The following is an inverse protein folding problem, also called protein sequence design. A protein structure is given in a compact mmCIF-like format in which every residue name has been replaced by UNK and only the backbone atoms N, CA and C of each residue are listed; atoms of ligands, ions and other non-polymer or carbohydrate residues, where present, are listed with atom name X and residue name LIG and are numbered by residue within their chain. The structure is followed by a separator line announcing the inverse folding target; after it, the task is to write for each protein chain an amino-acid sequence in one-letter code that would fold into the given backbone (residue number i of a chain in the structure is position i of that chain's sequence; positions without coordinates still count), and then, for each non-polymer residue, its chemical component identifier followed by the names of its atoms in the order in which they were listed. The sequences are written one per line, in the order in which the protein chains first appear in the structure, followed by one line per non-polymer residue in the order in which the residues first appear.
data_IF_218195723351
#
_entry.id   IF_218195723351
#
_cell.length_a   1.000
_cell.length_b   1.000
_cell.length_c   1.000
_cell.angle_alpha   90.00
_cell.angle_beta   90.00
_cell.angle_gamma   90.00
#
_symmetry.space_group_name_H-M   'P 1'
#
loop_
_entity.id
_entity.type
_entity.pdbx_description
1 polymer ?
#
# COMPACT_ATOMS: atom_id res chain seq x y z
N UNK A 1 -20.25 79.92 19.65
CA UNK A 1 -21.98 80.09 18.66
C UNK A 1 -22.03 78.45 18.37
N UNK A 2 -23.23 78.07 18.88
CA UNK A 2 -23.99 77.12 18.33
C UNK A 2 -23.49 75.64 17.61
N UNK A 3 -24.01 74.51 18.49
CA UNK A 3 -25.00 73.87 19.04
C UNK A 3 -25.50 72.33 19.12
N UNK A 4 -25.23 71.95 20.22
CA UNK A 4 -25.44 70.57 20.33
C UNK A 4 -26.59 69.96 19.32
N UNK A 5 -26.76 68.77 19.02
CA UNK A 5 -27.84 67.96 18.63
C UNK A 5 -27.19 66.29 18.53
N UNK A 6 -27.86 65.44 19.78
CA UNK A 6 -28.00 64.12 19.68
C UNK A 6 -28.73 63.45 19.16
N UNK A 7 -28.75 62.85 17.80
CA UNK A 7 -29.82 61.94 17.17
C UNK A 7 -30.43 60.69 17.83
N UNK A 8 -31.14 60.22 18.29
CA UNK A 8 -31.66 58.58 18.89
C UNK A 8 -32.30 58.21 17.37
N UNK A 9 -31.84 57.39 16.94
CA UNK A 9 -32.34 56.45 15.81
C UNK A 9 -32.26 54.63 16.30
N UNK A 10 -32.73 54.34 16.77
CA UNK A 10 -33.69 52.62 16.15
C UNK A 10 -32.51 51.83 15.84
N UNK A 11 -32.44 51.06 16.68
CA UNK A 11 -33.30 49.44 16.49
C UNK A 11 -32.33 48.87 15.48
N UNK A 12 -31.13 48.49 15.48
CA UNK A 12 -31.00 47.32 14.90
C UNK A 12 -30.59 46.34 15.84
N UNK A 13 -31.91 45.74 16.32
CA UNK A 13 -31.87 44.23 16.72
C UNK A 13 -31.06 43.24 15.89
N UNK A 14 -29.96 43.12 15.07
CA UNK A 14 -29.16 42.38 14.63
C UNK A 14 -29.20 41.11 15.86
N UNK A 15 -30.51 40.05 15.56
CA UNK A 15 -30.48 39.15 16.29
C UNK A 15 -29.06 37.84 16.37
N UNK A 16 -28.66 38.17 16.83
CA UNK A 16 -27.82 37.28 17.92
C UNK A 16 -28.17 36.03 18.44
N UNK A 17 -28.66 34.89 17.39
CA UNK A 17 -29.45 33.96 17.92
C UNK A 17 -28.89 33.84 19.84
N UNK A 18 -30.05 33.52 20.49
CA UNK A 18 -29.80 33.08 22.05
C UNK A 18 -28.72 32.14 21.95
N UNK A 19 -27.28 32.21 22.21
CA UNK A 19 -26.84 31.11 22.51
C UNK A 19 -27.22 30.27 23.68
N UNK A 20 -27.78 31.41 24.91
CA UNK A 20 -29.09 30.92 25.80
C UNK A 20 -30.10 29.89 25.45
N UNK A 21 -30.50 29.89 24.71
CA UNK A 21 -32.11 28.63 24.56
C UNK A 21 -31.68 27.29 23.96
N UNK A 22 -30.17 27.26 23.30
CA UNK A 22 -29.73 25.84 22.68
C UNK A 22 -30.38 24.68 23.72
N UNK A 23 -30.95 24.06 23.32
CA UNK A 23 -31.45 22.79 24.10
C UNK A 23 -30.23 21.52 23.46
N UNK A 24 -29.56 20.99 25.29
CA UNK A 24 -28.84 20.06 25.28
C UNK A 24 -28.99 19.19 23.87
N UNK A 25 -29.47 18.41 23.68
CA UNK A 25 -30.34 17.54 22.22
C UNK A 25 -29.31 18.31 21.10
N UNK A 26 -29.77 19.47 20.69
CA UNK A 26 -29.29 20.17 19.77
C UNK A 26 -27.67 20.49 19.76
N UNK A 27 -26.76 20.22 20.54
CA UNK A 27 -25.53 20.63 20.93
C UNK A 27 -25.03 18.95 20.51
N UNK A 28 -25.68 17.87 21.13
CA UNK A 28 -25.43 16.46 21.01
C UNK A 28 -25.12 16.58 19.55
N UNK A 29 -26.64 16.68 18.92
CA UNK A 29 -26.85 16.70 17.63
C UNK A 29 -25.36 17.58 16.73
N UNK A 30 -25.10 18.61 16.91
CA UNK A 30 -23.90 18.93 16.19
C UNK A 30 -22.95 18.19 16.22
N UNK A 31 -22.62 17.52 17.70
CA UNK A 31 -21.16 16.60 17.72
C UNK A 31 -21.19 16.01 17.42
N UNK A 32 -22.08 15.29 17.25
CA UNK A 32 -22.42 13.66 16.48
C UNK A 32 -22.04 13.86 14.69
N UNK A 33 -22.87 15.39 14.50
CA UNK A 33 -22.64 15.30 13.18
C UNK A 33 -21.22 15.43 12.43
N UNK A 34 -20.90 16.56 13.53
CA UNK A 34 -19.42 17.09 13.44
C UNK A 34 -18.40 15.68 13.28
N UNK A 35 -18.26 14.53 14.26
CA UNK A 35 -17.82 13.44 14.15
C UNK A 35 -18.44 12.44 12.91
N UNK A 36 -19.13 12.54 12.74
CA UNK A 36 -19.48 12.01 11.24
C UNK A 36 -18.96 12.57 10.46
N UNK A 37 -18.83 13.86 10.25
CA UNK A 37 -18.17 14.63 9.08
C UNK A 37 -16.84 14.15 8.82
N UNK A 38 -16.08 13.87 10.54
CA UNK A 38 -14.85 13.60 10.36
C UNK A 38 -14.39 12.12 10.23
N UNK A 39 -14.96 11.32 10.25
CA UNK A 39 -15.02 9.96 10.19
C UNK A 39 -15.01 10.14 8.15
N UNK A 40 -15.75 10.66 7.92
CA UNK A 40 -16.06 10.82 6.25
C UNK A 40 -15.05 10.83 5.41
N UNK A 41 -14.43 12.30 6.48
CA UNK A 41 -13.12 12.66 5.52
C UNK A 41 -11.88 11.73 5.93
N UNK A 42 -11.61 11.40 7.05
CA UNK A 42 -10.35 9.97 7.07
C UNK A 42 -10.80 9.01 6.33
N UNK A 43 -12.05 8.32 6.07
CA UNK A 43 -12.39 7.38 5.32
C UNK A 43 -11.93 7.71 3.45
N UNK A 44 -12.43 8.85 3.07
CA UNK A 44 -12.03 9.73 1.87
C UNK A 44 -10.43 10.13 1.44
N UNK A 45 -10.06 10.61 2.55
CA UNK A 45 -8.29 10.89 2.59
C UNK A 45 -7.59 8.77 2.44
N UNK A 46 -8.27 8.27 3.54
CA UNK A 46 -7.60 7.06 3.31
C UNK A 46 -7.89 6.48 2.03
N UNK A 47 -8.67 6.24 1.41
CA UNK A 47 -9.45 6.46 -0.13
C UNK A 47 -8.65 6.80 -0.77
N UNK A 48 -8.35 8.24 -1.00
CA UNK A 48 -7.52 8.89 -1.76
C UNK A 48 -5.91 8.48 -1.70
N UNK A 49 -5.41 8.01 -0.56
CA UNK A 49 -3.72 7.29 -0.39
C UNK A 49 -3.73 6.42 -0.89
N UNK A 50 -4.79 5.52 -0.51
CA UNK A 50 -4.83 4.04 -1.35
C UNK A 50 -4.88 4.04 -2.97
N UNK A 51 -5.63 5.32 -3.07
CA UNK A 51 -5.46 5.05 -4.84
C UNK A 51 -4.14 5.62 -5.61
N UNK A 52 -3.50 6.52 -4.65
CA UNK A 52 -2.76 7.21 -4.80
C UNK A 52 -1.10 5.99 -4.82
N UNK A 53 -0.83 5.02 -4.28
CA UNK A 53 -0.31 4.33 -3.69
C UNK A 53 -0.63 2.73 -4.80
N UNK A 54 -1.83 2.84 -4.80
CA UNK A 54 -2.56 1.32 -5.92
C UNK A 54 -1.72 2.40 -7.04
N UNK A 55 -2.00 3.12 -7.96
CA UNK A 55 -1.58 3.87 -8.94
C UNK A 55 0.31 3.84 -9.20
N UNK A 56 0.86 4.14 -8.13
CA UNK A 56 2.51 3.88 -7.41
C UNK A 56 2.48 2.37 -8.06
N UNK A 57 2.68 1.60 -7.47
CA UNK A 57 2.48 0.59 -7.22
C UNK A 57 2.01 -0.56 -8.72
N UNK A 58 0.44 -0.21 -9.36
CA UNK A 58 0.64 -0.66 -10.63
C UNK A 58 1.63 0.08 -11.86
N UNK A 59 2.10 1.54 -11.47
CA UNK A 59 3.18 1.90 -12.82
C UNK A 59 4.31 1.25 -12.21
N UNK A 60 4.59 1.13 -11.29
CA UNK A 60 5.80 -0.35 -10.88
C UNK A 60 5.80 -1.57 -11.34
N UNK A 61 4.65 -2.22 -11.29
CA UNK A 61 3.86 -3.29 -11.66
C UNK A 61 4.36 -3.30 -13.21
N UNK A 62 3.47 -2.22 -14.38
CA UNK A 62 3.64 -1.97 -15.46
C UNK A 62 4.90 -2.20 -15.89
N UNK A 63 5.94 -1.19 -15.43
CA UNK A 63 7.18 -1.00 -15.44
C UNK A 63 7.97 -2.35 -15.67
N UNK A 64 8.16 -3.13 -14.15
CA UNK A 64 8.88 -4.40 -14.07
C UNK A 64 8.12 -5.75 -15.37
N UNK A 65 6.85 -5.84 -15.67
CA UNK A 65 5.96 -6.32 -16.74
C UNK A 65 7.03 -6.00 -17.91
N UNK A 66 7.03 -4.65 -18.10
CA UNK A 66 7.70 -4.50 -19.75
C UNK A 66 9.32 -4.84 -19.63
N UNK A 67 10.11 -4.25 -18.50
CA UNK A 67 11.20 -4.71 -18.40
C UNK A 67 11.28 -6.45 -18.74
N UNK A 68 10.98 -7.12 -18.21
CA UNK A 68 10.51 -8.36 -18.27
C UNK A 68 10.59 -9.15 -19.43
N UNK A 69 9.47 -8.63 -20.20
CA UNK A 69 9.23 -8.66 -21.25
C UNK A 69 10.51 -8.37 -22.27
N UNK A 70 11.24 -7.30 -22.23
CA UNK A 70 12.14 -6.40 -23.19
C UNK A 70 13.12 -7.50 -22.83
N UNK A 71 13.81 -8.15 -20.97
CA UNK A 71 15.06 -8.61 -21.12
C UNK A 71 15.03 -10.36 -21.57
N UNK A 72 13.76 -10.36 -21.29
CA UNK A 72 13.00 -12.02 -22.22
C UNK A 72 13.93 -11.79 -23.54
N UNK A 73 13.47 -10.71 -24.49
CA UNK A 73 13.77 -11.12 -25.93
C UNK A 73 15.34 -10.43 -25.99
N UNK A 74 15.67 -9.36 -25.46
CA UNK A 74 17.64 -9.62 -25.26
C UNK A 74 18.02 -10.97 -24.81
N UNK A 75 17.51 -11.41 -23.72
CA UNK A 75 18.34 -13.21 -23.67
C UNK A 75 18.03 -14.02 -25.08
N UNK A 76 16.78 -14.00 -25.56
CA UNK A 76 16.46 -15.01 -26.91
C UNK A 76 17.35 -14.57 -27.85
N UNK A 77 17.72 -13.50 -28.27
CA UNK A 77 18.60 -12.49 -29.53
C UNK A 77 19.73 -13.34 -28.89
N UNK A 78 20.39 -12.68 -27.49
CA UNK A 78 21.67 -13.45 -27.17
C UNK A 78 21.68 -14.56 -27.35
N UNK A 79 20.81 -15.62 -27.38
CA UNK A 79 20.62 -16.94 -27.35
C UNK A 79 21.00 -17.56 -29.00
N UNK A 80 20.70 -17.04 -29.55
CA UNK A 80 20.62 -17.09 -30.67
C UNK A 80 22.22 -16.46 -31.86
N UNK A 81 22.41 -15.02 -31.26
CA UNK A 81 23.51 -14.75 -31.23
C UNK A 81 24.97 -15.41 -31.37
N UNK A 82 24.64 -16.39 -29.71
CA UNK A 82 26.05 -17.33 -28.89
C UNK A 82 25.62 -18.42 -29.99
N UNK A 83 24.64 -18.90 -30.06
CA UNK A 83 24.54 -19.77 -31.45
C UNK A 83 24.97 -20.33 -32.51
N UNK A 84 25.10 -18.74 -32.82
CA UNK A 84 25.19 -18.79 -34.77
C UNK A 84 26.97 -17.99 -34.55
N UNK A 85 27.06 -17.62 -33.64
CA UNK A 85 28.58 -17.38 -33.21
C UNK A 85 29.73 -18.57 -33.28
N UNK A 86 28.82 -19.57 -32.31
CA UNK A 86 29.75 -20.50 -31.93
C UNK A 86 29.94 -21.87 -33.50
N UNK A 87 28.33 -21.55 -34.16
CA UNK A 87 28.42 -22.51 -35.43
C UNK A 87 29.41 -21.98 -36.42
N UNK A 88 30.00 -20.90 -36.26
CA UNK A 88 30.63 -20.98 -37.29
C UNK A 88 32.40 -21.78 -36.85
N UNK A 89 32.18 -22.22 -36.17
CA UNK A 89 34.22 -22.54 -35.63
C UNK A 89 33.52 -23.82 -35.38
N UNK A 90 32.09 -24.90 -35.27
CA UNK A 90 31.93 -26.05 -35.17
C UNK A 90 30.66 -26.39 -35.45
N UNK A 91 29.96 -27.32 -35.41
CA UNK A 91 28.99 -28.17 -35.99
C UNK A 91 28.05 -27.70 -35.05
N UNK A 92 26.65 -27.22 -36.10
CA UNK A 92 25.38 -26.46 -35.53
C UNK A 92 24.83 -27.71 -34.18
N UNK A 93 25.35 -28.37 -34.46
CA UNK A 93 24.17 -29.28 -33.03
C UNK A 93 24.77 -29.07 -31.84
N UNK A 94 26.23 -29.40 -32.07
CA UNK A 94 27.59 -28.70 -30.45
C UNK A 94 27.21 -27.29 -30.12
N UNK A 95 27.00 -26.16 -31.22
CA UNK A 95 26.47 -24.75 -30.86
C UNK A 95 25.41 -25.23 -30.26
N UNK A 96 23.96 -25.71 -30.49
CA UNK A 96 23.16 -25.70 -29.98
C UNK A 96 23.25 -26.70 -28.78
N UNK A 97 23.64 -27.53 -28.16
CA UNK A 97 23.93 -27.81 -26.96
C UNK A 97 24.83 -27.00 -25.88
N UNK A 98 26.10 -26.88 -26.50
CA UNK A 98 26.46 -25.83 -25.33
C UNK A 98 25.55 -24.46 -24.97
N UNK A 99 24.95 -24.02 -25.37
CA UNK A 99 23.45 -23.25 -25.12
C UNK A 99 22.63 -23.46 -24.62
N UNK A 100 22.08 -25.20 -24.82
CA UNK A 100 20.80 -25.15 -24.07
C UNK A 100 21.80 -25.42 -22.87
N UNK A 101 23.10 -25.96 -22.16
CA UNK A 101 23.91 -26.28 -21.09
C UNK A 101 24.07 -24.63 -20.49
N UNK A 102 24.48 -24.19 -21.04
CA UNK A 102 24.31 -22.58 -20.33
C UNK A 102 22.85 -22.24 -19.81
N UNK A 103 21.66 -22.18 -20.29
CA UNK A 103 20.33 -22.31 -19.97
C UNK A 103 19.97 -23.45 -18.59
N UNK A 104 20.30 -24.28 -18.88
CA UNK A 104 20.51 -25.20 -17.84
C UNK A 104 20.77 -24.73 -16.57
N UNK A 105 22.36 -24.12 -16.41
CA UNK A 105 22.83 -23.79 -15.16
C UNK A 105 22.31 -22.38 -14.73
N UNK A 106 21.74 -21.41 -15.42
CA UNK A 106 20.89 -20.34 -15.73
C UNK A 106 19.84 -20.76 -14.45
N UNK A 107 19.33 -21.99 -15.16
CA UNK A 107 17.74 -22.49 -14.79
C UNK A 107 17.95 -23.36 -13.22
N UNK A 108 18.98 -23.33 -13.25
CA UNK A 108 19.37 -24.25 -11.99
C UNK A 108 19.49 -23.09 -11.00
N UNK A 109 20.30 -22.16 -11.34
CA UNK A 109 20.80 -21.01 -10.72
C UNK A 109 19.41 -20.21 -9.89
N UNK A 110 18.61 -19.79 -11.19
CA UNK A 110 17.26 -18.85 -10.70
C UNK A 110 16.16 -19.86 -9.77
N UNK A 111 15.99 -21.58 -10.02
CA UNK A 111 15.35 -22.31 -9.17
C UNK A 111 15.65 -22.55 -7.83
N UNK A 112 17.25 -21.99 -7.93
CA UNK A 112 17.96 -22.59 -6.50
C UNK A 112 17.35 -20.94 -5.56
N UNK A 113 17.81 -19.68 -6.50
CA UNK A 113 17.50 -18.52 -5.74
C UNK A 113 16.07 -18.57 -5.23
N UNK A 114 14.72 -18.56 -6.65
CA UNK A 114 13.68 -18.73 -5.88
C UNK A 114 13.32 -19.57 -4.70
N UNK A 115 13.88 -20.82 -4.81
CA UNK A 115 13.66 -21.78 -3.63
C UNK A 115 13.83 -21.21 -2.50
N UNK A 116 14.98 -20.48 -2.21
CA UNK A 116 15.73 -19.89 -1.22
C UNK A 116 14.64 -18.76 -0.95
N UNK A 117 14.57 -18.43 -1.54
CA UNK A 117 13.39 -16.93 -1.09
C UNK A 117 11.74 -17.35 -0.58
N UNK A 118 11.56 -18.23 -1.03
CA UNK A 118 10.19 -18.84 -1.23
C UNK A 118 10.34 -19.78 0.31
N UNK A 119 11.25 -20.14 1.02
CA UNK A 119 11.50 -20.74 2.73
C UNK A 119 12.17 -19.81 3.42
N UNK A 120 12.29 -18.57 3.18
CA UNK A 120 12.26 -16.77 3.73
C UNK A 120 10.96 -16.97 3.91
N UNK A 121 10.19 -16.31 3.13
CA UNK A 121 8.79 -16.27 3.29
C UNK A 121 7.61 -17.10 4.53
N UNK A 122 7.87 -18.46 3.95
CA UNK A 122 7.15 -19.63 4.58
C UNK A 122 7.67 -19.26 6.33
N UNK A 123 9.14 -19.09 6.17
CA UNK A 123 9.48 -19.04 7.93
C UNK A 123 8.27 -17.81 8.51
N UNK A 124 8.66 -16.74 7.77
CA UNK A 124 7.31 -15.82 8.27
C UNK A 124 6.24 -15.81 8.80
N UNK A 125 5.42 -16.74 7.97
CA UNK A 125 4.13 -17.34 7.84
C UNK A 125 3.66 -18.18 9.26
N UNK A 126 4.81 -19.07 9.69
CA UNK A 126 5.10 -19.93 10.54
C UNK A 126 5.44 -19.18 12.06
N UNK A 127 5.98 -18.47 11.94
CA UNK A 127 5.95 -17.61 13.29
C UNK A 127 4.92 -16.75 13.58
N UNK A 128 4.13 -16.08 12.33
CA UNK A 128 3.07 -15.33 12.90
C UNK A 128 1.87 -16.23 13.39
N UNK A 129 1.91 -17.70 12.65
CA UNK A 129 1.04 -19.31 12.97
C UNK A 129 1.22 -19.32 14.47
N UNK A 130 2.59 -19.35 15.14
CA UNK A 130 2.77 -19.66 16.23
C UNK A 130 2.48 -18.58 17.43
N UNK A 131 2.59 -17.24 16.77
CA UNK A 131 2.30 -16.39 17.74
C UNK A 131 0.89 -16.33 18.00
N UNK A 132 0.07 -16.82 17.11
CA UNK A 132 -1.03 -17.25 17.76
C UNK A 132 -1.83 -18.35 18.09
N UNK A 133 -0.57 -18.89 18.28
CA UNK A 133 -0.69 -19.86 19.60
C UNK A 133 -0.80 -20.24 20.68
N UNK A 134 -0.53 -18.92 20.90
CA UNK A 134 0.20 -18.22 22.47
C UNK A 134 -1.09 -16.97 22.98
N UNK A 135 -1.68 -16.69 22.42
CA UNK A 135 -2.69 -16.28 22.96
C UNK A 135 -3.50 -16.59 24.32
N UNK A 136 -3.48 -18.38 24.85
CA UNK A 136 -3.88 -18.74 26.18
C UNK A 136 -2.69 -18.45 27.44
N UNK A 137 -1.54 -18.02 27.30
CA UNK A 137 -1.23 -17.78 28.25
C UNK A 137 -0.83 -16.25 28.69
N UNK A 138 -1.39 -15.31 27.95
CA UNK A 138 -1.65 -13.92 28.66
C UNK A 138 -3.31 -13.40 29.22
N UNK A 139 -4.02 -14.50 29.34
CA UNK A 139 -5.13 -14.95 29.92
C UNK A 139 -4.71 -14.71 31.69
N UNK A 140 -4.42 -13.64 32.65
CA UNK A 140 -4.28 -13.82 34.25
C UNK A 140 -5.76 -14.75 34.74
N UNK A 141 -5.12 -15.26 35.07
CA UNK A 141 -6.20 -15.83 36.26
C UNK A 141 -6.67 -14.85 37.09
N UNK A 142 -8.06 -15.03 36.95
CA UNK A 142 -8.28 -13.70 38.05
C UNK A 142 -8.96 -14.71 39.25
N UNK A 143 -7.75 -15.14 40.17
CA UNK A 143 -8.04 -15.26 41.38
C UNK A 143 -6.78 -16.11 41.96
N UNK A 144 -5.98 -15.24 42.61
CA UNK A 144 -5.01 -15.59 43.79
C UNK A 144 -4.59 -14.80 44.90
N UNK A 145 -5.94 -14.77 45.22
CA UNK A 145 -6.02 -14.10 46.70
C UNK A 145 -6.39 -15.28 47.86
N UNK A 146 -5.82 -16.01 48.58
CA UNK A 146 -5.89 -16.47 49.64
C UNK A 146 -5.54 -16.06 51.00
#
# INVERSE_FOLDING_TARGET
MSTTTPGAGTGVNGAHPDVAQRSFGELIGDVTQDLSTLVRQEMDLAKAELRQEAGKAGRAAGAFGAAGVAGHMVLLFLSFALWWALANGMDEGWAALIVAVVWAVAAAVLFAVARAQARRVRGLTRTAETAKQIPNALKPEPGGYR
#
